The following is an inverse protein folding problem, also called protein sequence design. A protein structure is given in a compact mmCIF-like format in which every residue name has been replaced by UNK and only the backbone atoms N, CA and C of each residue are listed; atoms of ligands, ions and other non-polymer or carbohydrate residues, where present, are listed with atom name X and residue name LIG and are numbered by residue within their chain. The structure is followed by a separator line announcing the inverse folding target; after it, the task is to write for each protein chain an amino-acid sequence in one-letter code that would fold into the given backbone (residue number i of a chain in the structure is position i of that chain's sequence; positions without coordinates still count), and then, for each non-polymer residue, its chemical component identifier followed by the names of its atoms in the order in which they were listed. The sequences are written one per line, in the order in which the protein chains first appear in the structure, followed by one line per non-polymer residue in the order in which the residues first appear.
data_IF_851418096389
#
_entry.id   IF_851418096389
#
_cell.length_a   1.000
_cell.length_b   1.000
_cell.length_c   1.000
_cell.angle_alpha   90.00
_cell.angle_beta   90.00
_cell.angle_gamma   90.00
#
_symmetry.space_group_name_H-M   'P 1'
#
loop_
_entity.id
_entity.type
_entity.pdbx_description
1 polymer ?
#
# COMPACT_ATOMS: atom_id res chain seq x y z
N UNK A 1 -4.49 6.59 -25.37
CA UNK A 1 -4.43 7.63 -23.84
C UNK A 1 -3.09 6.94 -23.16
N UNK A 2 -2.38 7.88 -23.16
CA UNK A 2 -0.97 7.95 -22.49
C UNK A 2 -0.64 6.76 -21.05
N UNK A 3 -0.03 6.14 -20.66
CA UNK A 3 -0.23 5.45 -19.56
C UNK A 3 0.35 6.54 -18.49
N UNK A 4 -0.54 7.37 -17.52
CA UNK A 4 -0.06 8.60 -17.02
C UNK A 4 0.30 7.96 -15.38
N UNK A 5 -0.44 6.46 -14.96
CA UNK A 5 0.02 6.02 -13.47
C UNK A 5 1.56 5.52 -13.62
N UNK A 6 1.46 4.79 -14.38
CA UNK A 6 3.29 3.97 -14.22
C UNK A 6 4.28 5.25 -14.67
N UNK A 7 4.15 6.30 -15.08
CA UNK A 7 4.78 6.82 -15.63
C UNK A 7 5.12 8.88 -15.19
N UNK A 8 3.82 8.93 -13.99
CA UNK A 8 3.79 10.34 -13.44
C UNK A 8 3.20 9.52 -12.21
N UNK A 9 1.97 9.42 -11.73
CA UNK A 9 1.45 9.32 -10.57
C UNK A 9 2.02 8.15 -9.48
N UNK A 10 2.21 7.16 -9.94
CA UNK A 10 3.42 6.16 -9.18
C UNK A 10 4.52 6.73 -8.93
N UNK A 11 5.79 7.44 -9.31
CA UNK A 11 6.75 7.85 -9.07
C UNK A 11 6.70 9.06 -7.93
N UNK A 12 5.76 9.41 -8.62
CA UNK A 12 5.32 10.43 -7.23
C UNK A 12 4.79 10.33 -6.00
N UNK A 13 3.76 9.56 -5.88
CA UNK A 13 3.42 8.17 -4.65
C UNK A 13 4.56 7.99 -4.05
N UNK A 14 5.47 7.09 -4.54
CA UNK A 14 6.58 6.73 -4.18
C UNK A 14 7.45 7.90 -3.34
N UNK A 15 7.78 8.97 -4.35
CA UNK A 15 8.77 10.10 -3.35
C UNK A 15 7.91 10.45 -2.23
N UNK A 16 6.57 10.73 -2.23
CA UNK A 16 6.12 11.02 -1.01
C UNK A 16 5.97 10.09 -0.03
N UNK A 17 5.84 8.66 -0.02
CA UNK A 17 6.13 7.59 0.75
C UNK A 17 7.41 7.52 1.71
N UNK A 18 8.37 7.80 0.53
CA UNK A 18 9.72 7.55 0.70
C UNK A 18 10.20 8.86 1.63
N UNK A 19 10.08 9.71 1.39
CA UNK A 19 10.39 11.31 2.39
C UNK A 19 9.32 11.16 3.60
N UNK A 20 8.60 10.83 3.67
CA UNK A 20 7.36 10.67 5.28
C UNK A 20 8.65 9.85 6.05
N UNK A 21 8.77 8.66 5.37
CA UNK A 21 9.50 7.54 6.12
C UNK A 21 10.88 8.09 6.55
N UNK A 22 11.54 8.48 6.01
CA UNK A 22 12.77 9.09 6.37
C UNK A 22 12.57 10.39 6.82
N UNK A 23 12.04 11.24 6.75
CA UNK A 23 11.73 12.52 7.86
C UNK A 23 11.42 12.27 8.73
N UNK A 24 9.93 11.24 9.28
CA UNK A 24 9.19 11.16 10.28
C UNK A 24 8.10 12.72 10.45
N UNK A 25 7.88 13.44 9.26
CA UNK A 25 7.37 14.60 9.11
C UNK A 25 5.87 14.47 8.99
N UNK A 26 4.93 15.32 10.13
CA UNK A 26 3.14 15.72 9.40
C UNK A 26 2.83 16.08 8.52
N UNK A 27 4.15 16.66 7.56
CA UNK A 27 3.49 17.22 6.09
C UNK A 27 4.71 17.80 5.35
N UNK A 28 4.88 17.12 4.05
CA UNK A 28 5.81 17.13 3.29
C UNK A 28 5.84 18.06 2.26
N UNK A 29 6.52 19.26 1.65
CA UNK A 29 6.63 20.08 0.43
C UNK A 29 6.65 19.49 -0.58
N UNK A 30 5.40 19.85 -1.26
CA UNK A 30 5.15 19.43 -2.88
C UNK A 30 5.94 19.49 -3.94
N UNK A 31 7.23 20.48 -3.80
CA UNK A 31 8.57 20.84 -4.58
C UNK A 31 9.40 20.07 -3.61
N UNK A 32 9.76 19.41 -2.55
CA UNK A 32 10.54 18.33 -2.27
C UNK A 32 10.06 17.02 -2.95
N UNK A 33 8.71 16.87 -2.90
CA UNK A 33 8.09 16.08 -3.73
C UNK A 33 8.60 15.58 -5.32
N UNK A 34 8.35 16.40 -5.76
CA UNK A 34 8.85 16.92 -7.33
C UNK A 34 10.50 16.93 -7.33
N UNK A 35 10.92 17.50 -6.37
CA UNK A 35 12.71 17.03 -7.04
C UNK A 35 13.01 15.17 -6.64
N UNK A 36 12.76 14.83 -5.67
CA UNK A 36 12.54 13.59 -4.98
C UNK A 36 12.12 13.22 -6.27
N UNK A 37 11.04 12.60 -6.90
CA UNK A 37 10.39 12.14 -8.01
C UNK A 37 10.85 12.82 -9.78
N UNK A 38 11.80 13.76 -9.48
CA UNK A 38 12.78 14.32 -10.91
C UNK A 38 11.46 14.76 -11.87
N UNK A 39 10.70 15.51 -11.11
CA UNK A 39 9.53 15.69 -11.91
C UNK A 39 9.62 17.54 -12.05
N UNK A 40 9.09 18.31 -13.17
CA UNK A 40 9.29 19.48 -13.07
C UNK A 40 7.35 19.90 -11.93
N UNK A 41 7.75 21.14 -11.22
CA UNK A 41 6.53 21.63 -10.38
C UNK A 41 4.64 21.54 -11.27
N UNK A 42 5.17 21.48 -12.15
CA UNK A 42 3.57 21.56 -13.18
C UNK A 42 3.22 20.09 -13.43
N UNK A 43 4.31 18.90 -13.74
CA UNK A 43 4.02 17.61 -13.47
C UNK A 43 3.60 17.03 -12.36
N UNK A 44 4.37 17.41 -11.05
CA UNK A 44 4.23 16.81 -10.21
C UNK A 44 2.39 17.35 -9.45
N UNK A 45 2.58 18.72 -9.64
CA UNK A 45 0.89 18.92 -9.05
C UNK A 45 -0.22 18.47 -9.84
N UNK A 46 -0.04 18.04 -10.74
CA UNK A 46 -0.69 17.27 -11.88
C UNK A 46 -0.94 15.93 -11.27
N UNK A 47 0.04 15.21 -10.91
CA UNK A 47 -0.03 14.30 -10.38
C UNK A 47 -0.70 14.00 -8.43
N UNK A 48 -0.45 15.04 -8.55
CA UNK A 48 -0.73 15.36 -6.96
C UNK A 48 -2.32 15.22 -6.94
N UNK A 49 -2.88 15.87 -8.05
CA UNK A 49 -4.57 16.36 -8.16
C UNK A 49 -5.21 15.30 -8.72
N UNK A 50 -4.21 14.15 -9.66
CA UNK A 50 -4.68 12.92 -9.59
C UNK A 50 -4.62 11.78 -8.49
N UNK A 51 -3.92 12.17 -7.57
CA UNK A 51 -3.86 11.27 -6.36
C UNK A 51 -4.75 11.42 -5.05
N UNK A 52 -4.80 12.70 -5.18
CA UNK A 52 -5.43 13.26 -4.13
C UNK A 52 -7.56 13.03 -4.57
N UNK A 53 -7.79 12.33 -5.72
CA UNK A 53 -8.71 12.19 -5.52
C UNK A 53 -9.13 10.70 -5.51
N UNK A 54 -8.21 10.33 -4.82
CA UNK A 54 -8.52 8.80 -3.96
C UNK A 54 -7.78 9.12 -2.75
N UNK A 55 -8.29 8.28 -1.35
CA UNK A 55 -7.30 8.56 -0.30
C UNK A 55 -6.31 8.17 -0.24
N UNK A 56 -5.16 8.39 -0.83
CA UNK A 56 -3.49 7.96 -0.49
C UNK A 56 -2.96 8.74 0.20
N UNK A 57 -3.54 9.88 0.34
CA UNK A 57 -3.12 11.06 1.12
C UNK A 57 -3.78 11.22 2.62
N UNK A 58 -3.32 11.91 3.83
CA UNK A 58 -4.24 12.85 4.42
C UNK A 58 -4.53 13.98 3.77
N UNK A 59 -5.18 15.21 4.11
CA UNK A 59 -5.50 16.42 4.13
C UNK A 59 -3.87 17.20 3.96
N UNK A 60 -3.96 17.34 2.67
CA UNK A 60 -2.71 18.34 2.29
C UNK A 60 -2.61 19.92 2.79
N UNK A 61 -2.14 20.84 1.88
CA UNK A 61 -2.54 22.12 2.16
C UNK A 61 -2.08 22.79 0.76
N UNK A 62 -3.40 23.30 0.20
CA UNK A 62 -3.43 24.14 -0.83
C UNK A 62 -3.37 25.75 -0.85
N UNK A 63 -2.64 26.40 -2.05
CA UNK A 63 -2.80 27.99 -2.20
C UNK A 63 -3.52 28.06 -3.19
N UNK A 64 -4.56 29.02 -2.83
CA UNK A 64 -5.53 29.59 -3.91
C UNK A 64 -4.58 29.91 -5.48
N UNK A 65 -4.91 29.15 -6.21
CA UNK A 65 -4.62 29.57 -7.70
C UNK A 65 -2.98 28.81 -8.04
N UNK A 66 -2.44 27.96 -7.12
CA UNK A 66 -1.02 27.72 -6.89
C UNK A 66 -0.79 26.23 -6.96
N UNK A 67 -1.87 25.47 -6.30
CA UNK A 67 -1.88 24.26 -5.86
C UNK A 67 -1.36 23.97 -4.72
N UNK A 68 -1.02 22.84 -4.69
CA UNK A 68 -0.40 22.02 -3.08
C UNK A 68 0.52 22.72 -2.48
N UNK A 69 0.53 23.09 -1.91
CA UNK A 69 2.21 23.74 -1.05
C UNK A 69 2.53 22.62 0.26
N UNK A 70 1.61 21.83 0.50
CA UNK A 70 2.13 20.88 1.42
C UNK A 70 1.19 19.16 1.09
N UNK A 71 1.92 18.03 1.35
CA UNK A 71 1.09 16.65 0.82
C UNK A 71 0.86 16.09 2.17
N UNK A 72 -0.34 15.79 2.74
CA UNK A 72 -0.45 15.45 4.07
C UNK A 72 -0.20 14.05 3.85
N UNK A 73 0.07 13.40 5.19
CA UNK A 73 0.22 11.76 5.48
C UNK A 73 0.10 10.64 4.76
N UNK A 74 0.71 9.65 4.07
CA UNK A 74 0.34 8.70 3.56
C UNK A 74 -0.35 7.71 3.94
N UNK A 75 -1.68 7.40 3.54
CA UNK A 75 -2.13 5.88 4.34
C UNK A 75 -1.95 5.02 3.85
N UNK A 76 -2.15 3.78 4.32
CA UNK A 76 -1.86 2.47 4.01
C UNK A 76 -2.14 1.98 2.72
N UNK A 77 -3.16 1.95 2.30
CA UNK A 77 -3.23 2.32 0.61
C UNK A 77 -1.84 2.59 -0.06
N UNK A 78 -1.45 3.89 0.21
CA UNK A 78 -0.48 4.39 -0.42
C UNK A 78 0.70 3.51 -0.31
N UNK A 79 1.25 3.25 1.49
CA UNK A 79 2.31 2.47 1.54
C UNK A 79 2.60 1.21 0.72
N UNK A 80 1.20 0.34 0.43
CA UNK A 80 1.46 -0.84 -0.27
C UNK A 80 1.77 -0.90 -1.37
N UNK A 81 0.83 0.46 -2.53
CA UNK A 81 1.21 1.11 -3.66
C UNK A 81 2.58 1.38 -3.90
N UNK A 82 3.60 1.70 -2.77
CA UNK A 82 4.46 2.59 -3.17
C UNK A 82 5.76 0.92 -2.65
N UNK A 83 4.92 -0.24 -2.65
CA UNK A 83 5.67 -1.44 -2.13
C UNK A 83 6.76 -1.48 -1.00
N UNK A 84 6.18 -0.78 -0.10
CA UNK A 84 6.79 -0.28 1.43
C UNK A 84 5.96 -1.27 2.24
N UNK A 85 4.39 -1.76 2.20
CA UNK A 85 4.12 -2.38 2.60
C UNK A 85 3.76 -3.81 2.00
N UNK A 86 3.55 -5.08 2.67
CA UNK A 86 3.14 -6.46 1.85
C UNK A 86 1.77 -6.03 1.09
N UNK A 87 1.15 -6.32 -0.03
CA UNK A 87 -0.34 -6.72 -0.05
C UNK A 87 -1.00 -7.49 0.72
N UNK A 88 -2.34 -7.42 1.36
CA UNK A 88 -2.90 -8.80 1.15
C UNK A 88 -2.82 -10.13 0.75
N UNK A 89 -2.80 -9.86 -0.70
CA UNK A 89 -2.54 -10.79 -1.62
C UNK A 89 -1.33 -12.14 -1.26
N UNK A 90 0.20 -10.60 -1.16
CA UNK A 90 1.63 -11.08 -0.76
C UNK A 90 1.79 -11.81 0.36
N UNK A 91 0.45 -11.13 1.85
CA UNK A 91 0.78 -11.92 2.94
C UNK A 91 -0.08 -13.05 2.99
N UNK A 92 -0.68 -13.51 2.58
CA UNK A 92 -2.15 -14.58 2.14
C UNK A 92 -0.72 -15.58 1.27
N UNK A 93 -0.41 -15.51 0.19
CA UNK A 93 1.22 -16.30 -0.03
C UNK A 93 2.10 -16.87 0.99
N UNK A 94 2.67 -15.42 1.79
CA UNK A 94 3.69 -16.00 2.62
C UNK A 94 3.17 -17.31 3.59
N UNK A 95 1.51 -16.88 3.69
CA UNK A 95 0.93 -17.95 5.24
C UNK A 95 0.80 -19.21 4.69
N UNK A 96 0.57 -19.27 3.32
CA UNK A 96 0.03 -20.30 2.93
C UNK A 96 2.01 -21.23 2.65
N UNK A 97 2.67 -20.62 1.76
CA UNK A 97 4.08 -21.01 2.30
C UNK A 97 4.68 -21.25 3.15
N UNK A 98 4.36 -21.02 4.85
CA UNK A 98 4.63 -21.44 6.04
C UNK A 98 3.93 -22.79 6.39
N UNK A 99 2.47 -22.52 5.68
CA UNK A 99 2.02 -23.67 6.46
C UNK A 99 2.40 -25.31 5.30
N UNK A 100 2.85 -24.49 4.04
CA UNK A 100 3.22 -25.84 3.48
C UNK A 100 4.86 -26.43 3.92
N UNK A 101 5.76 -25.45 4.11
CA UNK A 101 6.91 -25.81 4.71
C UNK A 101 6.90 -26.51 6.07
N UNK A 102 5.72 -26.10 6.97
CA UNK A 102 5.32 -26.23 8.45
C UNK A 102 4.80 -28.28 7.68
N UNK A 103 3.94 -28.49 7.02
CA UNK A 103 3.57 -29.58 6.80
C UNK A 103 4.55 -30.73 6.08
N UNK A 104 5.61 -30.40 5.43
CA UNK A 104 6.65 -30.62 4.61
C UNK A 104 7.62 -31.32 5.93
N UNK A 105 7.42 -30.39 7.31
CA UNK A 105 8.75 -30.81 8.51
C UNK A 105 8.89 -32.23 8.63
N UNK A 106 9.71 -33.11 8.81
CA UNK A 106 9.76 -34.45 8.52
C UNK A 106 9.94 -34.55 9.94
N UNK A 107 9.89 -33.92 11.46
CA UNK A 107 10.11 -33.53 12.39
C UNK A 107 9.20 -33.97 13.11
N UNK A 108 7.71 -33.84 12.22
CA UNK A 108 6.30 -33.65 12.56
C UNK A 108 5.71 -34.90 12.39
N UNK A 109 4.34 -34.94 13.48
CA UNK A 109 3.93 -36.47 13.25
C UNK A 109 3.20 -36.14 11.86
N UNK A 110 2.45 -36.95 11.32
CA UNK A 110 1.90 -37.47 9.98
C UNK A 110 0.33 -36.26 10.20
N UNK A 111 -0.16 -36.95 10.98
CA UNK A 111 -1.71 -36.12 11.38
C UNK A 111 -1.38 -34.51 11.38
N UNK A 112 -0.37 -34.28 12.10
CA UNK A 112 0.11 -32.62 12.23
C UNK A 112 0.50 -32.07 10.53
N UNK A 113 1.32 -32.80 9.94
CA UNK A 113 1.96 -32.35 8.84
C UNK A 113 0.65 -32.43 7.82
N UNK A 114 -0.36 -32.97 7.83
CA UNK A 114 -1.53 -33.12 7.05
C UNK A 114 -2.55 -32.19 7.32
N UNK A 115 -2.79 -32.00 8.32
CA UNK A 115 -3.34 -30.19 9.21
C UNK A 115 -3.02 -29.17 8.02
N UNK A 116 -1.75 -29.13 8.43
CA UNK A 116 -1.14 -27.55 7.56
C UNK A 116 -0.90 -27.77 5.97
N UNK A 117 -1.21 -29.13 5.35
CA UNK A 117 -0.74 -29.43 3.80
C UNK A 117 -2.77 -29.06 3.53
N UNK A 118 -3.63 -29.27 4.37
CA UNK A 118 -4.61 -28.95 4.07
C UNK A 118 -5.66 -27.31 4.47
N UNK A 119 -4.71 -27.07 5.33
CA UNK A 119 -5.37 -25.56 5.60
C UNK A 119 -4.38 -24.45 4.56
N UNK A 120 -3.02 -25.04 3.63
CA UNK A 120 -2.61 -24.09 2.98
C UNK A 120 -3.88 -24.41 1.84
N UNK A 121 -4.22 -25.46 1.35
CA UNK A 121 -4.94 -25.98 0.48
C UNK A 121 -6.02 -25.00 0.51
N UNK A 122 -6.81 -25.14 1.71
CA UNK A 122 -8.07 -23.95 1.65
C UNK A 122 -7.90 -22.43 1.50
N UNK A 123 -6.43 -21.65 1.88
CA UNK A 123 -6.28 -20.51 1.80
C UNK A 123 -6.24 -20.26 0.61
N UNK A 124 -5.84 -21.67 -0.59
CA UNK A 124 -5.41 -21.28 -2.09
C UNK A 124 -6.66 -21.06 -3.12
N UNK A 125 -7.49 -21.39 -2.44
CA UNK A 125 -9.00 -21.41 -3.00
C UNK A 125 -9.58 -20.03 -3.02
N UNK A 126 -10.66 -19.28 -4.14
CA UNK A 126 -10.73 -18.54 -4.75
C UNK A 126 -11.95 -17.62 -3.55
N UNK A 127 -12.69 -18.63 -2.41
CA UNK A 127 -13.48 -18.04 -1.80
C UNK A 127 -13.11 -17.14 -0.80
N UNK A 128 -11.68 -18.15 -0.25
CA UNK A 128 -10.96 -17.55 0.97
C UNK A 128 -10.40 -16.17 0.36
N UNK A 129 -9.65 -15.83 -0.64
CA UNK A 129 -9.05 -14.66 -1.46
C UNK A 129 -10.46 -13.80 -0.80
N UNK A 130 -11.25 -13.67 -1.58
CA UNK A 130 -12.54 -12.60 -1.73
C UNK A 130 -12.80 -12.15 0.27
N UNK A 131 -12.53 -13.74 1.29
CA UNK A 131 -12.87 -13.03 2.41
C UNK A 131 -11.87 -12.15 2.98
N UNK A 132 -10.30 -12.90 2.35
CA UNK A 132 -8.99 -11.56 3.24
C UNK A 132 -9.31 -10.37 2.41
N UNK A 133 -9.66 -10.16 1.72
CA UNK A 133 -9.47 -8.75 0.73
C UNK A 133 -10.95 -7.81 1.30
N UNK A 134 -11.92 -8.64 1.47
CA UNK A 134 -12.71 -7.31 2.69
C UNK A 134 -12.11 -7.58 4.27
N UNK A 135 -11.22 -8.47 4.84
CA UNK A 135 -10.74 -8.24 5.94
C UNK A 135 -9.47 -6.84 6.08
N UNK A 136 -8.98 -7.29 4.40
CA UNK A 136 -8.05 -6.12 4.59
C UNK A 136 -7.46 -4.71 4.12
N UNK A 137 -9.53 -4.14 4.02
CA UNK A 137 -9.72 -3.54 3.31
C UNK A 137 -10.34 -2.14 4.18
N UNK A 138 -10.35 -2.52 5.46
CA UNK A 138 -10.99 -1.89 6.54
C UNK A 138 -10.07 -1.54 7.55
N UNK A 139 -9.47 -0.30 7.73
CA UNK A 139 -8.65 0.83 8.44
C UNK A 139 -9.97 1.77 9.72
N UNK A 140 -10.25 0.93 10.12
CA UNK A 140 -10.87 1.87 11.63
C UNK A 140 -11.90 2.71 11.00
N UNK A 141 -13.31 2.10 11.31
CA UNK A 141 -14.50 2.47 11.68
C UNK A 141 -14.30 1.87 13.47
N UNK A 142 -13.63 2.95 14.14
CA UNK A 142 -13.40 2.94 15.26
C UNK A 142 -15.16 2.81 15.94
N UNK A 143 -15.73 2.06 16.51
CA UNK A 143 -17.32 1.95 17.26
C UNK A 143 -16.64 3.42 18.21
N UNK A 144 -17.24 4.63 18.55
CA UNK A 144 -17.53 5.62 19.00
C UNK A 144 -18.59 6.47 18.69
N UNK A 145 -19.78 6.45 19.28
CA UNK A 145 -21.23 7.06 18.99
C UNK A 145 -22.23 6.30 18.98
#
# INVERSE_FOLDING_TARGET
MEDTWTNRDLPVLRAAVEIFDDTQASKVRASQIAKAAEFDDETTQRALRALYRQPYFQEGTESSGSGFIFVGEPTGEALRLAGQWPTPENMVERLVAALEAAGDEESRDAPEQSRFKQAAALLRTGAFQVAVSALGGAGGHMLYG
#
